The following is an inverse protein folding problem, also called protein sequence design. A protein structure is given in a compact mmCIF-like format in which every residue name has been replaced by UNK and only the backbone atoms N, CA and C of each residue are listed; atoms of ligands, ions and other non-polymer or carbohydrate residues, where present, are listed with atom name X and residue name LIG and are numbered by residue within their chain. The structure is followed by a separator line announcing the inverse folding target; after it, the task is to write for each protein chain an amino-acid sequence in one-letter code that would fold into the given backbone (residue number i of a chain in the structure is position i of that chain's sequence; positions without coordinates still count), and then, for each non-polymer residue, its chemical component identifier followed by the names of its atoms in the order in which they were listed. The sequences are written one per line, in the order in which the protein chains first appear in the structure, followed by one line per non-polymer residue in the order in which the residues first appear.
data_IF_396916028374
#
_entry.id   IF_396916028374
#
_cell.length_a   1.000
_cell.length_b   1.000
_cell.length_c   1.000
_cell.angle_alpha   90.00
_cell.angle_beta   90.00
_cell.angle_gamma   90.00
#
_symmetry.space_group_name_H-M   'P 1'
#
loop_
_entity.id
_entity.type
_entity.pdbx_description
1 polymer ?
#
# COMPACT_ATOMS: atom_id res chain seq x y z
N UNK A 1 -6.59 -6.94 -5.27
CA UNK A 1 -7.42 -7.08 -3.68
C UNK A 1 -6.73 -8.39 -2.90
N UNK A 2 -7.44 -9.38 -3.68
CA UNK A 2 -7.28 -10.91 -2.67
C UNK A 2 -5.56 -11.21 -2.97
N UNK A 3 -4.66 -10.70 -3.61
CA UNK A 3 -2.96 -10.96 -3.29
C UNK A 3 -2.26 -10.76 -2.29
N UNK A 4 -3.44 -9.37 -1.77
CA UNK A 4 -2.51 -8.60 -0.80
C UNK A 4 -2.61 -9.07 1.11
N UNK A 5 -3.68 -9.84 0.65
CA UNK A 5 -4.37 -10.42 2.27
C UNK A 5 -3.69 -11.02 3.43
N UNK A 6 -2.71 -11.57 2.86
CA UNK A 6 -1.80 -11.95 3.76
C UNK A 6 -0.91 -11.06 4.18
N UNK A 7 -0.57 -10.02 3.51
CA UNK A 7 0.16 -8.78 3.78
C UNK A 7 -0.16 -7.39 4.80
N UNK A 8 -1.38 -7.21 4.52
CA UNK A 8 -2.43 -6.05 4.70
C UNK A 8 -3.73 -6.25 4.84
N UNK A 9 -4.35 -5.64 5.94
CA UNK A 9 -6.01 -5.06 6.37
C UNK A 9 -6.27 -5.10 5.01
N UNK A 10 -7.80 -5.25 4.22
CA UNK A 10 -8.91 -4.89 3.47
C UNK A 10 -8.88 -3.39 2.97
N UNK A 11 -8.17 -2.30 4.30
CA UNK A 11 -8.22 -1.04 3.82
C UNK A 11 -6.94 -0.89 3.35
N UNK A 12 -5.91 -1.34 3.77
CA UNK A 12 -4.40 -0.60 3.11
C UNK A 12 -4.36 -1.34 1.81
N UNK A 13 -5.09 -2.64 1.65
CA UNK A 13 -4.93 -3.14 0.23
C UNK A 13 -5.78 -2.26 -0.78
N UNK A 14 -7.33 -1.48 -0.45
CA UNK A 14 -7.74 -0.78 -0.89
C UNK A 14 -6.66 0.80 -0.84
N UNK A 15 -6.09 1.43 -0.28
CA UNK A 15 -5.43 2.35 -0.73
C UNK A 15 -4.26 2.05 -1.40
N UNK A 16 -3.81 0.83 -1.49
CA UNK A 16 -2.83 0.60 -2.77
C UNK A 16 -3.06 0.51 -3.82
N UNK A 17 -3.92 -0.46 -4.04
CA UNK A 17 -4.70 -0.29 -5.18
C UNK A 17 -5.08 0.62 -6.10
N UNK A 18 -5.67 1.89 -4.89
CA UNK A 18 -5.90 3.17 -5.75
C UNK A 18 -4.71 3.91 -6.04
N UNK A 19 -3.82 3.78 -5.29
CA UNK A 19 -2.24 4.49 -5.32
C UNK A 19 -2.18 4.43 -6.83
N UNK A 20 -2.63 2.72 -7.35
CA UNK A 20 -1.78 2.00 -8.10
C UNK A 20 -2.23 2.61 -9.78
N UNK A 21 -3.28 2.89 -9.35
CA UNK A 21 -4.63 2.95 -10.24
C UNK A 21 -4.41 4.70 -10.83
N UNK A 22 -4.08 5.36 -9.48
CA UNK A 22 -3.79 6.87 -9.62
C UNK A 22 -2.29 7.16 -10.71
N UNK A 23 -1.48 6.51 -10.46
CA UNK A 23 0.34 6.34 -10.49
C UNK A 23 0.56 7.38 -9.61
N UNK A 24 0.32 7.18 -8.06
CA UNK A 24 0.21 8.05 -6.97
C UNK A 24 1.19 7.80 -5.84
N UNK A 25 1.59 8.17 -5.20
CA UNK A 25 2.69 8.35 -3.64
C UNK A 25 1.40 7.62 -3.24
N UNK A 26 1.49 6.77 -2.33
CA UNK A 26 0.48 6.43 -0.71
C UNK A 26 1.43 7.11 0.47
N UNK A 27 0.96 7.80 1.10
CA UNK A 27 1.75 8.35 1.92
C UNK A 27 0.83 7.88 3.26
N UNK A 28 1.90 6.92 4.02
CA UNK A 28 1.84 6.50 5.39
C UNK A 28 2.51 6.63 6.59
N UNK A 29 1.87 6.73 7.80
CA UNK A 29 2.79 6.20 8.70
C UNK A 29 3.05 4.49 9.44
N UNK A 30 2.23 3.67 8.55
CA UNK A 30 2.72 2.28 8.90
C UNK A 30 3.87 1.75 8.40
N UNK A 31 5.27 1.82 8.97
CA UNK A 31 6.04 1.22 8.53
C UNK A 31 6.45 -0.16 7.64
N UNK A 32 5.15 -0.87 8.53
CA UNK A 32 4.77 -2.43 7.89
C UNK A 32 4.64 -2.14 6.55
N UNK A 33 3.12 -1.63 6.55
CA UNK A 33 2.93 -0.78 5.06
C UNK A 33 3.84 -0.48 4.36
N UNK A 34 4.47 0.55 4.33
CA UNK A 34 5.27 1.34 3.89
C UNK A 34 6.76 0.18 3.11
N UNK A 35 6.82 -1.52 3.58
CA UNK A 35 7.91 -2.37 3.53
C UNK A 35 6.77 -3.74 3.35
N UNK A 36 5.70 -3.80 3.02
CA UNK A 36 5.24 -4.59 2.21
C UNK A 36 5.20 -5.10 0.52
N UNK A 37 6.12 -6.51 0.32
CA UNK A 37 6.03 -6.73 -0.97
C UNK A 37 4.84 -7.25 -1.18
N UNK A 38 4.65 -7.01 -3.12
CA UNK A 38 4.04 -7.46 -3.63
C UNK A 38 2.94 -6.25 -4.64
N UNK A 39 2.98 -5.01 -4.35
CA UNK A 39 2.02 -4.08 -5.03
C UNK A 39 3.15 -3.12 -5.81
N UNK A 40 3.03 -2.36 -7.04
CA UNK A 40 3.77 -1.87 -7.68
C UNK A 40 3.46 -0.22 -7.59
N UNK A 41 2.64 0.42 -6.04
CA UNK A 41 2.76 1.27 -6.01
C UNK A 41 3.65 1.88 -5.21
N UNK A 42 4.41 2.80 -5.08
CA UNK A 42 5.24 3.74 -4.50
C UNK A 42 4.42 4.66 -3.20
N UNK A 43 4.92 3.77 -2.18
CA UNK A 43 4.98 3.92 -0.41
C UNK A 43 5.61 5.12 -0.08
N UNK A 44 5.14 6.05 0.62
CA UNK A 44 5.95 6.68 1.39
C UNK A 44 6.08 6.94 2.65
N UNK A 45 6.65 6.74 3.76
CA UNK A 45 6.66 6.76 4.93
C UNK A 45 7.00 8.37 5.62
N UNK A 46 5.85 8.68 5.70
CA UNK A 46 5.88 10.13 6.97
C UNK A 46 6.33 10.04 8.41
N UNK A 47 7.41 10.69 9.06
CA UNK A 47 7.87 10.54 10.02
C UNK A 47 7.62 12.16 10.41
#
# INVERSE_FOLDING_TARGET
IWQLRSNMTAFDAAYVALAEALDASLVTADGKLARAPGHAARIELYR
#
